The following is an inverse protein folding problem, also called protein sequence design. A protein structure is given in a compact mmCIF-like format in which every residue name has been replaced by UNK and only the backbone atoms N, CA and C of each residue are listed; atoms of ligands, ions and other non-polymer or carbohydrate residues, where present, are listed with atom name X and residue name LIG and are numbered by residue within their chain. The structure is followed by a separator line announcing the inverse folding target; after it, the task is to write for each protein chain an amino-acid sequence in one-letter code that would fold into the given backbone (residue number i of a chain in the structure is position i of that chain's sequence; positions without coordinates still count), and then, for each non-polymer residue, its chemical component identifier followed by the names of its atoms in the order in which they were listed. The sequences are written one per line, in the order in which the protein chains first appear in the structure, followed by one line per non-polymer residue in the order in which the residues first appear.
data_IF_792658012097
#
_entry.id   IF_792658012097
#
_cell.length_a   1.000
_cell.length_b   1.000
_cell.length_c   1.000
_cell.angle_alpha   90.00
_cell.angle_beta   90.00
_cell.angle_gamma   90.00
#
_symmetry.space_group_name_H-M   'P 1'
#
loop_
_entity.id
_entity.type
_entity.pdbx_description
1 polymer ?
#
# COMPACT_ATOMS: atom_id res chain seq x y z
N UNK A 1 3.63 13.10 -23.52
CA UNK A 1 4.80 13.30 -24.21
C UNK A 1 4.52 14.71 -25.62
N UNK A 2 4.92 14.25 -26.67
CA UNK A 2 4.84 15.44 -27.90
C UNK A 2 3.44 14.72 -28.24
N UNK A 3 2.99 13.43 -28.25
CA UNK A 3 1.57 13.48 -29.08
C UNK A 3 0.32 13.22 -28.07
N UNK A 4 0.79 13.96 -26.67
CA UNK A 4 -0.68 14.10 -25.61
C UNK A 4 -1.00 12.67 -24.98
N UNK A 5 0.38 12.00 -24.63
CA UNK A 5 -0.14 10.66 -24.02
C UNK A 5 0.60 10.91 -22.71
N UNK A 6 -0.20 10.51 -21.41
CA UNK A 6 -0.53 10.53 -20.21
C UNK A 6 1.18 9.64 -20.12
N UNK A 7 1.87 10.24 -19.13
CA UNK A 7 2.94 9.29 -18.09
C UNK A 7 3.75 10.00 -17.02
N UNK A 8 3.91 9.44 -16.08
CA UNK A 8 4.53 9.79 -14.59
C UNK A 8 5.87 9.44 -14.52
N UNK A 9 6.66 10.85 -14.48
CA UNK A 9 7.84 11.35 -14.05
C UNK A 9 8.34 11.13 -12.97
N UNK A 10 9.24 10.28 -12.26
CA UNK A 10 9.97 10.41 -10.94
C UNK A 10 10.65 11.06 -11.13
N UNK A 11 10.67 12.71 -10.17
CA UNK A 11 11.32 13.90 -10.01
C UNK A 11 12.73 13.02 -9.34
N UNK A 12 13.04 12.34 -8.01
CA UNK A 12 14.16 11.72 -7.45
C UNK A 12 15.07 10.94 -8.41
N UNK A 13 14.55 10.04 -9.44
CA UNK A 13 15.14 9.24 -9.93
C UNK A 13 15.27 9.80 -11.66
N UNK A 14 14.85 11.02 -12.25
CA UNK A 14 14.42 11.07 -13.32
C UNK A 14 13.96 10.28 -14.35
N UNK A 15 13.61 9.16 -13.95
CA UNK A 15 12.98 8.07 -14.78
C UNK A 15 11.50 8.38 -14.98
N UNK A 16 10.65 8.08 -16.58
CA UNK A 16 9.42 8.20 -16.54
C UNK A 16 8.93 6.76 -17.03
N UNK A 17 7.58 6.54 -16.62
CA UNK A 17 6.92 5.40 -16.72
C UNK A 17 5.54 5.63 -17.85
N UNK A 18 5.18 4.68 -17.98
CA UNK A 18 4.08 4.94 -19.29
C UNK A 18 2.23 4.65 -17.97
N UNK A 19 3.08 3.49 -17.06
CA UNK A 19 2.17 2.83 -15.72
C UNK A 19 2.12 3.94 -14.70
N UNK A 20 0.68 4.27 -14.21
CA UNK A 20 0.79 4.67 -12.77
C UNK A 20 1.19 3.88 -11.77
N UNK A 21 2.48 4.81 -10.85
CA UNK A 21 2.89 3.97 -9.79
C UNK A 21 2.29 3.67 -8.88
N UNK A 22 1.26 4.15 -8.93
CA UNK A 22 -0.16 3.43 -7.71
C UNK A 22 -1.14 2.01 -9.05
N UNK A 23 -0.55 2.22 -10.48
CA UNK A 23 -2.06 1.39 -10.73
C UNK A 23 -2.32 -0.02 -10.54
N UNK A 24 -1.46 -1.16 -9.33
CA UNK A 24 -2.02 -1.99 -9.31
C UNK A 24 -2.86 -1.95 -7.82
N UNK A 25 -2.22 -0.50 -6.99
CA UNK A 25 -3.51 -0.10 -5.70
C UNK A 25 -4.42 0.00 -6.43
N UNK A 26 -5.20 0.76 -7.15
CA UNK A 26 -6.35 1.05 -7.82
C UNK A 26 -7.18 0.07 -8.76
N UNK A 27 -6.70 -0.64 -9.34
CA UNK A 27 -6.77 -2.02 -9.77
C UNK A 27 -7.62 -3.01 -8.52
N UNK A 28 -6.80 -2.81 -7.46
CA UNK A 28 -7.28 -4.03 -6.53
C UNK A 28 -8.64 -2.93 -5.83
N UNK A 29 -8.68 -1.56 -5.61
CA UNK A 29 -9.75 -1.02 -4.95
C UNK A 29 -11.05 -1.66 -5.62
N UNK A 30 -10.51 -1.56 -6.88
CA UNK A 30 -12.01 -1.69 -7.82
C UNK A 30 -11.99 -3.02 -7.67
N UNK A 31 -11.51 -4.19 -7.35
CA UNK A 31 -11.84 -5.52 -6.74
C UNK A 31 -12.17 -5.97 -6.01
N UNK A 32 -11.75 -4.80 -4.52
CA UNK A 32 -12.66 -4.10 -3.41
C UNK A 32 -13.82 -3.80 -3.48
N UNK A 33 -14.34 -2.87 -4.45
CA UNK A 33 -15.34 -2.43 -4.34
C UNK A 33 -16.15 -3.67 -5.49
N UNK A 34 -16.12 -4.46 -6.31
CA UNK A 34 -16.94 -5.34 -6.95
C UNK A 34 -17.09 -6.48 -6.05
N UNK A 35 -15.88 -6.97 -4.81
CA UNK A 35 -16.30 -8.00 -3.51
C UNK A 35 -17.68 -7.64 -2.95
N UNK A 36 -17.07 -5.93 -2.35
CA UNK A 36 -18.14 -5.28 -1.35
C UNK A 36 -19.56 -5.56 -1.77
N UNK A 37 -19.49 -5.26 -2.72
CA UNK A 37 -21.34 -5.10 -3.74
C UNK A 37 -21.84 -6.75 -3.86
N UNK A 38 -20.94 -7.71 -3.67
CA UNK A 38 -21.36 -9.21 -3.63
C UNK A 38 -21.09 -9.90 -2.40
N UNK A 39 -20.85 -9.93 -1.95
CA UNK A 39 -20.36 -9.59 -0.31
C UNK A 39 -21.78 -9.31 0.59
N UNK A 40 -22.22 -8.13 0.29
CA UNK A 40 -23.09 -7.29 0.97
C UNK A 40 -22.47 -6.43 1.89
N UNK A 41 -21.03 -6.56 2.25
CA UNK A 41 -20.64 -5.39 2.97
C UNK A 41 -18.62 -5.60 2.89
N UNK A 42 -18.24 -4.95 3.82
CA UNK A 42 -17.18 -4.49 3.97
C UNK A 42 -16.07 -5.70 5.03
N UNK A 43 -16.14 -6.36 5.43
CA UNK A 43 -16.14 -7.64 6.63
C UNK A 43 -14.85 -7.83 5.47
N UNK A 44 -15.07 -9.03 4.80
CA UNK A 44 -13.83 -9.33 3.56
C UNK A 44 -12.79 -8.56 3.73
N UNK A 45 -12.69 -7.01 2.94
CA UNK A 45 -11.70 -6.40 2.52
C UNK A 45 -11.05 -5.97 4.01
N UNK A 46 -12.17 -5.64 5.03
CA UNK A 46 -11.23 -5.23 6.35
C UNK A 46 -10.53 -6.22 6.77
N UNK A 47 -10.72 -7.40 6.87
CA UNK A 47 -9.75 -8.63 7.49
C UNK A 47 -8.39 -8.83 6.43
N UNK A 48 -9.20 -8.53 5.17
CA UNK A 48 -7.76 -8.64 4.17
C UNK A 48 -6.85 -7.38 4.39
N UNK A 49 -7.07 -6.31 4.65
CA UNK A 49 -6.21 -5.33 5.12
C UNK A 49 -5.40 -5.18 6.38
N UNK A 50 -6.35 -5.63 7.08
CA UNK A 50 -5.71 -6.21 8.62
C UNK A 50 -4.95 -7.08 8.87
N UNK A 51 -4.95 -8.01 7.67
CA UNK A 51 -4.07 -9.18 7.30
C UNK A 51 -2.79 -8.31 7.12
N UNK A 52 -2.68 -7.79 6.06
CA UNK A 52 -2.06 -7.20 4.87
C UNK A 52 -0.98 -6.21 5.83
N UNK A 53 -1.50 -5.63 6.79
CA UNK A 53 -1.06 -4.56 8.02
C UNK A 53 -0.20 -5.17 8.58
N UNK A 54 -0.46 -6.28 9.34
CA UNK A 54 -0.15 -7.13 10.64
C UNK A 54 1.39 -8.31 9.46
N UNK A 55 0.98 -8.40 8.16
CA UNK A 55 2.41 -8.77 7.21
C UNK A 55 3.11 -7.82 7.18
N UNK A 56 3.14 -6.59 6.51
CA UNK A 56 4.28 -5.84 6.82
C UNK A 56 4.26 -5.06 8.15
N UNK A 57 3.75 -5.27 8.92
CA UNK A 57 4.73 -5.05 10.38
C UNK A 57 5.53 -5.93 11.06
N UNK A 58 5.27 -7.27 10.45
CA UNK A 58 6.36 -8.52 10.65
C UNK A 58 7.60 -8.50 10.13
N UNK A 59 7.15 -7.77 8.50
CA UNK A 59 8.00 -8.29 7.39
C UNK A 59 9.15 -6.96 8.05
N UNK A 60 8.62 -5.39 7.95
CA UNK A 60 9.45 -4.67 8.41
C UNK A 60 10.19 -4.41 9.99
N UNK A 61 9.77 -5.32 10.68
CA UNK A 61 10.26 -5.76 12.45
C UNK A 61 11.33 -6.06 11.94
N UNK A 62 12.17 -6.67 11.12
CA UNK A 62 13.75 -6.95 10.50
C UNK A 62 14.80 -5.95 10.62
N UNK A 63 13.99 -5.02 9.74
CA UNK A 63 14.50 -3.55 9.40
C UNK A 63 14.90 -2.85 10.80
N UNK A 64 16.22 -2.75 10.30
CA UNK A 64 16.46 -1.88 11.79
C UNK A 64 17.65 -0.25 11.28
N UNK A 65 17.48 0.39 11.77
CA UNK A 65 18.59 2.09 11.59
C UNK A 65 19.79 1.77 12.19
N UNK A 66 20.47 1.78 11.46
CA UNK A 66 21.94 1.82 11.42
C UNK A 66 22.88 2.81 11.26
N UNK A 67 23.79 3.14 11.59
CA UNK A 67 24.98 4.64 11.02
C UNK A 67 26.49 3.45 10.80
N UNK A 68 27.09 4.49 9.73
CA UNK A 68 28.04 3.76 9.35
C UNK A 68 29.46 4.52 9.90
N UNK A 69 30.91 4.46 9.77
CA UNK A 69 31.58 4.98 10.18
C UNK A 69 32.03 6.75 10.03
N UNK A 70 30.77 7.21 9.31
CA UNK A 70 31.21 8.47 8.71
C UNK A 70 29.71 9.23 9.62
N UNK A 71 29.18 8.32 10.42
CA UNK A 71 27.53 8.54 10.60
C UNK A 71 26.44 9.11 9.85
N UNK A 72 26.67 8.13 9.07
CA UNK A 72 25.54 8.55 7.16
C UNK A 72 24.71 7.34 7.80
N UNK A 73 23.77 7.63 7.57
CA UNK A 73 22.44 6.80 8.10
C UNK A 73 22.01 5.90 7.03
N UNK A 74 21.93 4.09 7.62
CA UNK A 74 21.36 3.54 6.57
C UNK A 74 20.50 2.23 7.19
N UNK A 75 20.07 1.98 6.63
CA UNK A 75 18.66 0.59 7.12
C UNK A 75 19.43 -0.58 6.40
N UNK A 76 19.07 -2.01 7.55
CA UNK A 76 19.54 -3.34 7.22
C UNK A 76 18.65 -4.15 7.67
N UNK A 77 18.63 -4.77 7.37
CA UNK A 77 17.31 -6.06 7.42
C UNK A 77 18.07 -7.70 8.13
N UNK A 78 17.83 -7.60 9.35
CA UNK A 78 18.87 -8.62 9.99
C UNK A 78 18.59 -10.14 9.25
N UNK A 79 17.66 -10.32 8.83
CA UNK A 79 16.79 -11.39 8.17
C UNK A 79 17.57 -11.84 6.60
N UNK A 80 17.79 -11.14 5.83
CA UNK A 80 17.64 -11.19 4.54
C UNK A 80 19.62 -10.71 4.17
N UNK A 81 20.40 -10.12 5.18
CA UNK A 81 21.89 -9.35 5.53
C UNK A 81 21.36 -8.42 4.38
N UNK A 82 20.34 -7.99 3.84
CA UNK A 82 20.38 -6.36 2.83
C UNK A 82 20.55 -5.62 3.75
N UNK A 83 21.37 -4.26 2.79
CA UNK A 83 21.45 -3.03 3.55
C UNK A 83 20.90 -1.93 2.15
N UNK A 84 20.34 -0.57 2.61
CA UNK A 84 19.94 0.25 1.58
C UNK A 84 20.22 1.71 2.30
N UNK A 85 19.98 2.59 1.99
CA UNK A 85 19.64 4.28 2.10
C UNK A 85 18.44 4.48 2.66
N UNK A 86 17.72 4.22 1.39
CA UNK A 86 16.58 4.59 1.42
C UNK A 86 15.54 3.96 2.62
N UNK A 87 14.52 4.50 3.12
CA UNK A 87 13.77 3.89 3.91
C UNK A 87 12.61 2.83 3.45
N UNK A 88 12.77 1.27 3.70
CA UNK A 88 12.29 0.30 3.37
C UNK A 88 10.54 0.58 3.79
N UNK A 89 10.94 0.92 4.98
CA UNK A 89 9.00 1.67 5.99
C UNK A 89 8.20 2.58 4.42
N UNK A 90 9.08 3.30 4.22
CA UNK A 90 8.01 4.61 3.35
C UNK A 90 7.15 4.08 2.18
N UNK A 91 7.75 3.50 1.77
CA UNK A 91 7.13 2.92 0.25
C UNK A 91 6.09 2.03 1.05
N UNK A 92 6.05 1.18 1.32
CA UNK A 92 5.22 0.24 1.94
C UNK A 92 4.08 0.73 2.91
N UNK A 93 4.52 2.18 3.12
CA UNK A 93 3.50 2.25 4.44
C UNK A 93 2.65 3.01 3.61
N UNK A 94 3.35 3.80 2.62
CA UNK A 94 2.66 4.74 1.67
C UNK A 94 1.37 3.85 1.01
N UNK A 95 2.06 3.02 0.14
CA UNK A 95 0.85 1.83 -0.48
C UNK A 95 -0.12 1.65 0.59
N UNK A 96 -0.23 0.80 1.89
CA UNK A 96 -0.70 0.53 2.28
C UNK A 96 -2.10 2.10 3.09
N UNK A 97 -1.14 2.84 3.10
CA UNK A 97 -2.08 4.12 3.87
C UNK A 97 -3.03 4.83 2.86
N UNK A 98 -2.53 4.37 1.65
CA UNK A 98 -3.48 4.63 0.28
C UNK A 98 -4.40 3.80 -0.04
N UNK A 99 -4.14 2.78 0.03
CA UNK A 99 -5.39 1.29 0.37
C UNK A 99 -6.46 1.83 1.32
N UNK A 100 -6.25 2.05 2.43
CA UNK A 100 -7.11 2.63 3.65
C UNK A 100 -7.61 3.77 3.44
N UNK A 101 -7.00 4.28 3.03
CA UNK A 101 -7.56 5.87 2.66
C UNK A 101 -8.64 5.72 1.25
N UNK A 102 -8.64 4.75 0.60
CA UNK A 102 -9.06 4.73 -0.86
C UNK A 102 -10.84 4.04 -0.18
N UNK A 103 -10.19 2.86 0.68
CA UNK A 103 -11.55 1.88 0.78
C UNK A 103 -12.41 2.76 2.28
N UNK A 104 -11.72 4.21 2.73
CA UNK A 104 -12.40 4.50 3.66
C UNK A 104 -13.59 5.86 2.85
N UNK A 105 -13.10 6.25 1.65
CA UNK A 105 -13.56 6.89 0.86
C UNK A 105 -14.77 6.30 -0.33
N UNK A 106 -14.96 5.03 0.14
CA UNK A 106 -15.72 4.14 -0.55
C UNK A 106 -16.79 3.67 0.66
N UNK A 107 -16.18 3.62 1.74
CA UNK A 107 -17.12 3.48 2.45
C UNK A 107 -18.17 4.44 2.83
N UNK A 108 -17.81 5.91 2.25
CA UNK A 108 -18.09 7.01 2.87
C UNK A 108 -19.52 7.04 1.63
N UNK A 109 -19.09 6.31 0.09
CA UNK A 109 -20.06 6.15 -0.92
C UNK A 109 -20.61 5.40 -0.85
N UNK A 110 -20.75 3.98 0.28
CA UNK A 110 -22.01 3.12 0.40
C UNK A 110 -21.70 2.85 1.52
N UNK A 111 -22.34 4.05 2.47
CA UNK A 111 -22.84 3.69 3.98
C UNK A 111 -23.68 2.79 4.38
N UNK A 112 -24.69 2.20 3.82
CA UNK A 112 -25.14 0.67 3.58
C UNK A 112 -24.33 0.00 4.13
N UNK A 113 -23.83 -0.75 3.02
CA UNK A 113 -22.65 -2.10 3.11
C UNK A 113 -21.63 -1.52 3.64
N UNK A 114 -21.72 -0.01 4.43
CA UNK A 114 -20.46 0.00 5.44
C UNK A 114 -20.61 -0.49 6.88
N UNK A 115 -22.12 -0.42 6.88
CA UNK A 115 -22.80 -0.85 8.06
C UNK A 115 -23.41 -2.10 8.03
N UNK A 116 -23.48 -2.59 7.16
CA UNK A 116 -24.34 -4.14 7.01
C UNK A 116 -23.43 -5.26 8.29
N UNK A 117 -23.86 -5.54 9.09
CA UNK A 117 -23.29 -6.63 10.21
C UNK A 117 -22.52 -7.95 9.38
N UNK A 118 -21.91 -8.62 9.66
CA UNK A 118 -20.82 -9.83 9.25
C UNK A 118 -21.73 -10.70 9.27
N UNK A 119 -22.18 -11.48 8.56
CA UNK A 119 -23.00 -12.57 8.37
C UNK A 119 -22.23 -13.94 9.53
N UNK A 120 -23.93 -14.22 10.07
CA UNK A 120 -22.91 -15.60 10.81
C UNK A 120 -22.73 -16.61 10.16
N UNK A 121 -21.14 -17.50 10.61
CA UNK A 121 -20.26 -18.29 10.26
C UNK A 121 -21.76 -19.73 10.16
#
# INVERSE_FOLDING_TARGET
DEEGRVYFHNASTGQSEWRHPMDDIFRQIVDYQRRVVASGGFWQVEDEIAELEENIRKDLADWMELFDEHGEKFFYNRKTDESRFDDPRMAVYHNLYQRIRMVAKMKERFPLLARAPRPEE
#
